data_IF_128623071408
#
_entry.id   IF_128623071408
#
_cell.length_a   1.000
_cell.length_b   1.000
_cell.length_c   1.000
_cell.angle_alpha   90.00
_cell.angle_beta   90.00
_cell.angle_gamma   90.00
#
_symmetry.space_group_name_H-M   'P 1'
#
loop_
_entity.id
_entity.type
_entity.pdbx_description
1 polymer ?
#
# COMPACT_ATOMS: atom_id res chain seq x y z
N UNK A 1 8.57 -5.53 22.35
CA UNK A 1 8.81 -6.90 21.62
C UNK A 1 7.67 -7.59 20.58
N UNK A 2 6.50 -7.30 20.66
CA UNK A 2 5.79 -8.10 19.60
C UNK A 2 5.60 -7.33 18.23
N UNK A 3 6.30 -6.15 18.11
CA UNK A 3 5.99 -5.55 16.61
C UNK A 3 7.13 -5.85 15.92
N UNK A 4 8.46 -5.71 16.74
CA UNK A 4 9.94 -6.36 15.99
C UNK A 4 9.61 -7.76 15.34
N UNK A 5 9.05 -8.50 16.32
CA UNK A 5 8.64 -9.90 15.63
C UNK A 5 7.76 -10.01 15.08
N UNK A 6 6.41 -9.20 14.48
CA UNK A 6 5.91 -9.27 13.31
C UNK A 6 6.55 -8.79 12.39
N UNK A 7 7.30 -7.52 12.30
CA UNK A 7 7.78 -7.57 11.05
C UNK A 7 8.37 -8.42 10.99
N UNK A 8 9.46 -9.00 11.60
CA UNK A 8 10.53 -9.93 11.66
C UNK A 8 9.68 -11.50 10.77
N UNK A 9 8.58 -11.68 11.13
CA UNK A 9 7.83 -12.94 10.34
C UNK A 9 7.36 -12.67 9.23
N UNK A 10 7.02 -11.48 8.63
CA UNK A 10 6.48 -11.37 7.64
C UNK A 10 6.06 -9.77 6.99
N UNK A 11 5.70 -9.00 8.49
CA UNK A 11 4.56 -8.15 7.98
C UNK A 11 5.50 -7.33 7.69
N UNK A 12 6.84 -6.24 7.18
CA UNK A 12 7.26 -5.97 6.58
C UNK A 12 7.62 -6.29 5.14
N UNK A 13 7.66 -7.36 4.81
CA UNK A 13 7.22 -7.96 3.47
C UNK A 13 5.93 -7.79 2.79
N UNK A 14 4.88 -7.94 4.06
CA UNK A 14 3.45 -7.67 3.72
C UNK A 14 3.21 -6.57 2.81
N UNK A 15 3.88 -5.24 3.96
CA UNK A 15 3.81 -4.04 3.26
C UNK A 15 4.75 -3.64 2.00
N UNK A 16 5.75 -4.26 1.79
CA UNK A 16 6.34 -4.21 0.94
C UNK A 16 5.63 -4.39 -0.45
N UNK A 17 4.98 -5.92 -0.18
CA UNK A 17 4.60 -6.28 -1.74
C UNK A 17 3.71 -5.38 -2.12
N UNK A 18 2.74 -4.77 -0.72
CA UNK A 18 1.67 -4.15 -1.06
C UNK A 18 2.17 -2.70 -1.95
N UNK A 19 3.15 -1.81 -1.73
CA UNK A 19 3.81 -0.80 -2.05
C UNK A 19 3.71 -1.11 -3.56
N UNK A 20 4.78 -2.31 -3.93
CA UNK A 20 5.12 -2.60 -5.02
C UNK A 20 3.56 -3.10 -5.94
N UNK A 21 3.11 -3.67 -5.27
CA UNK A 21 1.36 -3.16 -5.93
C UNK A 21 1.07 -1.89 -6.48
N UNK A 22 1.19 -1.11 -5.62
CA UNK A 22 0.67 0.45 -6.06
C UNK A 22 1.86 0.75 -7.16
N UNK A 23 3.17 1.00 -7.17
CA UNK A 23 4.08 1.00 -7.55
C UNK A 23 3.60 0.53 -9.46
N UNK A 24 3.49 -0.59 -9.64
CA UNK A 24 3.03 -1.44 -10.74
C UNK A 24 2.09 -0.51 -11.52
N UNK A 25 1.11 -0.34 -10.48
CA UNK A 25 0.09 0.63 -11.21
C UNK A 25 0.23 1.83 -11.29
N UNK A 26 1.09 2.38 -11.18
CA UNK A 26 1.78 4.17 -11.41
C UNK A 26 2.32 3.81 -12.84
N UNK A 27 3.17 2.64 -12.88
CA UNK A 27 4.43 2.58 -13.96
C UNK A 27 3.22 1.95 -14.89
N UNK A 28 2.47 1.45 -15.03
CA UNK A 28 1.30 1.56 -16.43
C UNK A 28 1.44 2.75 -17.15
N UNK A 29 0.99 3.99 -16.27
CA UNK A 29 1.05 5.55 -16.79
C UNK A 29 2.01 5.68 -17.64
N UNK A 30 2.28 5.98 -18.81
CA UNK A 30 3.26 6.49 -19.60
C UNK A 30 3.96 8.22 -19.31
N UNK A 31 4.82 8.93 -19.49
CA UNK A 31 5.02 10.14 -19.14
C UNK A 31 4.32 11.19 -19.53
N UNK A 32 3.74 10.66 -21.09
CA UNK A 32 2.53 11.94 -22.21
C UNK A 32 0.89 11.20 -21.64
N UNK A 33 0.97 10.73 -20.23
CA UNK A 33 -0.33 10.81 -19.66
C UNK A 33 -1.21 9.29 -20.64
N UNK A 34 -0.77 8.30 -21.98
CA UNK A 34 -1.28 7.24 -22.06
C UNK A 34 -1.52 6.17 -20.98
N UNK A 35 -1.95 5.19 -20.91
CA UNK A 35 -1.94 4.42 -20.27
C UNK A 35 -2.04 2.98 -20.95
N UNK A 36 -1.41 2.05 -20.27
CA UNK A 36 -0.71 0.58 -20.83
C UNK A 36 -1.85 -0.76 -19.88
N UNK A 37 -3.12 -0.40 -20.65
CA UNK A 37 -4.51 -1.02 -20.01
C UNK A 37 -4.25 -2.24 -19.43
N UNK A 38 -2.94 -3.20 -20.28
CA UNK A 38 -2.97 -4.42 -19.96
C UNK A 38 -2.02 -4.56 -18.56
N UNK A 39 -1.04 -3.62 -18.37
CA UNK A 39 -0.37 -3.17 -17.29
C UNK A 39 -1.40 -3.14 -15.95
N UNK A 40 -2.16 -1.93 -16.43
CA UNK A 40 -3.00 -1.17 -15.28
C UNK A 40 -4.02 -2.30 -14.66
N UNK A 41 -4.84 -2.84 -15.53
CA UNK A 41 -5.16 -4.54 -15.08
C UNK A 41 -4.77 -5.13 -14.36
N UNK A 42 -3.48 -5.47 -14.76
CA UNK A 42 -2.80 -6.39 -13.78
C UNK A 42 -2.21 -6.01 -12.76
N UNK A 43 -1.46 -5.05 -12.29
CA UNK A 43 -1.78 -3.80 -11.30
C UNK A 43 -2.86 -3.83 -10.35
N UNK A 44 -3.75 -3.45 -10.96
CA UNK A 44 -5.50 -3.36 -10.14
C UNK A 44 -5.63 -5.56 -9.11
N UNK A 45 -5.51 -6.03 -10.30
CA UNK A 45 -5.43 -7.12 -9.58
C UNK A 45 -4.55 -7.82 -8.85
N UNK A 46 -3.65 -7.87 -9.32
CA UNK A 46 -2.54 -7.58 -7.98
C UNK A 46 -2.38 -7.21 -6.77
N UNK A 47 -2.89 -6.05 -6.75
CA UNK A 47 -3.16 -5.20 -5.72
C UNK A 47 -3.99 -5.65 -4.83
N UNK A 48 -5.16 -6.22 -5.56
CA UNK A 48 -6.39 -6.93 -4.72
C UNK A 48 -6.24 -8.30 -4.13
N UNK A 49 -4.89 -8.99 -4.71
CA UNK A 49 -4.55 -10.06 -4.24
C UNK A 49 -3.31 -10.22 -3.17
N UNK A 50 -3.04 -9.05 -2.98
CA UNK A 50 -1.90 -8.21 -1.95
C UNK A 50 -3.20 -8.16 -1.02
N UNK A 51 -4.14 -7.30 -1.06
CA UNK A 51 -4.83 -6.97 0.11
C UNK A 51 -5.29 -8.40 0.86
N UNK A 52 -5.82 -9.06 0.23
CA UNK A 52 -6.72 -10.54 0.22
C UNK A 52 -5.45 -11.40 1.34
N UNK A 53 -4.13 -11.49 0.87
CA UNK A 53 -3.20 -11.68 1.58
C UNK A 53 -2.87 -11.34 3.10
N UNK A 54 -2.96 -9.41 2.55
CA UNK A 54 -2.89 -8.61 4.07
C UNK A 54 -3.86 -8.85 5.45
N UNK A 55 -5.10 -9.22 4.71
CA UNK A 55 -6.48 -8.80 5.97
C UNK A 55 -5.88 -10.44 6.46
N UNK A 56 -5.87 -11.66 6.04
CA UNK A 56 -5.31 -13.30 6.08
C UNK A 56 -4.37 -13.09 7.18
N UNK A 57 -2.98 -11.92 7.17
CA UNK A 57 -2.17 -12.39 7.92
C UNK A 57 -2.67 -11.53 9.54
N UNK A 58 -1.42 -12.33 10.30
CA UNK A 58 -2.09 -11.61 11.73
C UNK A 58 -1.62 -9.95 11.75
N UNK A 59 -2.74 -9.75 12.67
CA UNK A 59 -2.96 -8.09 12.87
C UNK A 59 -1.72 -7.23 13.42
N UNK A 60 -1.30 -6.35 13.18
CA UNK A 60 -0.51 -5.32 13.40
C UNK A 60 -0.67 -5.49 15.18
N UNK A 61 0.55 -5.64 16.18
CA UNK A 61 -0.11 -5.83 17.23
C UNK A 61 0.24 -4.23 18.05
N UNK A 62 -0.28 -3.41 17.31
CA UNK A 62 -0.70 -2.25 17.96
C UNK A 62 -1.83 -1.76 17.21
N UNK A 63 -2.90 -1.29 17.88
CA UNK A 63 -4.11 -1.34 17.61
C UNK A 63 -4.28 0.28 16.78
N UNK A 64 -3.75 1.54 16.82
CA UNK A 64 -3.50 2.35 16.05
C UNK A 64 -2.84 2.17 14.66
N UNK A 65 -1.81 1.99 14.79
CA UNK A 65 -1.45 1.35 13.55
C UNK A 65 -2.13 0.27 12.37
N UNK A 66 -2.82 -0.19 13.21
CA UNK A 66 -3.05 -2.01 12.73
C UNK A 66 -5.04 -1.34 12.07
N UNK A 67 -5.36 0.32 13.02
CA UNK A 67 -6.91 0.75 12.30
C UNK A 67 -6.41 1.96 10.68
N UNK A 68 -5.20 2.24 11.15
CA UNK A 68 -4.33 2.81 9.49
C UNK A 68 -4.12 1.76 8.46
N UNK A 69 -3.42 0.57 9.02
CA UNK A 69 -3.38 -0.09 8.05
C UNK A 69 -5.08 -0.94 7.66
N UNK A 70 -5.82 -1.16 7.92
CA UNK A 70 -7.12 -1.45 7.61
C UNK A 70 -7.87 -0.66 6.69
N UNK A 71 -7.27 0.86 7.42
CA UNK A 71 -7.89 1.64 6.68
C UNK A 71 -7.94 2.16 5.02
N UNK A 72 -6.12 1.83 5.27
CA UNK A 72 -5.59 1.98 3.85
C UNK A 72 -5.98 0.75 2.95
N UNK A 73 -6.02 -0.65 3.15
CA UNK A 73 -6.45 -2.00 2.49
C UNK A 73 -7.88 -1.60 1.87
N UNK A 74 -8.59 -1.20 2.97
CA UNK A 74 -10.15 -0.90 2.52
C UNK A 74 -10.21 0.10 1.12
N UNK A 75 -9.33 1.32 1.78
CA UNK A 75 -9.55 2.67 0.76
C UNK A 75 -9.13 1.79 -1.03
N UNK A 76 -7.75 1.54 -0.58
CA UNK A 76 -7.00 0.77 -1.84
C UNK A 76 -7.70 -0.43 -2.27
N UNK A 77 -8.80 -1.48 -2.25
CA UNK A 77 -9.99 -2.58 -2.91
C UNK A 77 -10.96 -1.42 -3.71
N UNK A 78 -11.41 -0.82 -2.84
CA UNK A 78 -12.21 0.47 -3.01
C UNK A 78 -11.70 0.62 -4.98
N UNK A 79 -10.35 1.44 -5.26
CA UNK A 79 -9.68 2.10 -5.98
C UNK A 79 -9.14 0.80 -6.91
N UNK A 80 -9.21 -0.29 -6.35
CA UNK A 80 -8.40 -1.51 -7.72
C UNK A 80 -9.75 -1.80 -8.54
N UNK A 81 -11.01 -2.02 -7.42
CA UNK A 81 -12.39 -2.59 -7.80
C UNK A 81 -12.63 -1.77 -8.54
N UNK A 82 -12.68 -0.10 -8.81
CA UNK A 82 -12.82 0.82 -9.50
C UNK A 82 -12.22 1.27 -10.94
N UNK A 83 -10.86 0.58 -10.95
CA UNK A 83 -10.00 0.56 -11.91
C UNK A 83 -9.98 -0.58 -12.72
N UNK A 84 -10.51 -1.76 -12.17
CA UNK A 84 -11.22 -3.05 -12.52
C UNK A 84 -12.50 -2.74 -13.29
N UNK A 85 -12.94 -2.21 -13.37
CA UNK A 85 -14.77 -1.47 -13.22
C UNK A 85 -14.40 -0.40 -14.48
N UNK A 86 -13.37 0.04 -15.03
CA UNK A 86 -13.40 1.22 -15.65
C UNK A 86 -13.14 1.28 -17.16
N UNK A 87 -12.33 -0.19 -17.25
CA UNK A 87 -11.19 -0.69 -18.75
C UNK A 87 -12.61 -0.72 -19.86
N UNK A 88 -13.87 -0.64 -19.58
CA UNK A 88 -14.18 -0.66 -20.80
C UNK A 88 -14.12 0.72 -21.63
N UNK A 89 -13.70 2.01 -20.90
CA UNK A 89 -13.57 3.33 -21.54
C UNK A 89 -12.21 3.98 -20.96
N UNK A 90 -11.42 4.26 -22.47
CA UNK A 90 -9.98 4.70 -22.27
C UNK A 90 -10.41 6.03 -22.49
N UNK A 91 -10.20 7.01 -21.24
CA UNK A 91 -9.97 7.87 -21.40
C UNK A 91 -9.16 8.45 -20.00
N UNK A 92 -7.81 9.01 -20.00
CA UNK A 92 -6.86 9.05 -18.74
C UNK A 92 -7.17 9.96 -17.12
N UNK A 93 -8.38 10.82 -18.00
CA UNK A 93 -8.98 11.87 -17.13
C UNK A 93 -9.86 10.91 -16.23
N UNK A 94 -10.62 9.98 -16.26
CA UNK A 94 -11.54 9.27 -15.44
C UNK A 94 -10.58 8.38 -14.58
N UNK A 95 -9.58 7.99 -14.90
CA UNK A 95 -8.75 7.01 -14.35
C UNK A 95 -7.94 7.40 -13.75
N UNK A 96 -7.38 9.15 -13.55
CA UNK A 96 -6.22 10.11 -12.78
C UNK A 96 -7.08 9.98 -11.33
N UNK A 97 -8.32 10.26 -10.97
CA UNK A 97 -8.63 10.11 -9.67
C UNK A 97 -8.48 9.08 -8.91
N UNK A 98 -8.40 7.94 -9.54
CA UNK A 98 -8.35 6.33 -9.00
C UNK A 98 -6.69 6.14 -8.78
N UNK A 99 -5.99 6.78 -9.62
CA UNK A 99 -4.39 6.75 -9.15
C UNK A 99 -4.05 7.41 -8.36
N UNK A 100 -4.82 9.11 -8.14
CA UNK A 100 -4.52 9.62 -7.07
C UNK A 100 -4.62 9.24 -5.74
N UNK A 101 -5.97 8.55 -5.54
CA UNK A 101 -6.48 7.85 -4.09
C UNK A 101 -5.34 6.94 -4.37
N UNK A 102 -4.71 6.04 -5.11
CA UNK A 102 -3.91 4.75 -5.08
C UNK A 102 -2.49 4.88 -4.50
N UNK A 103 -2.16 6.23 -5.10
CA UNK A 103 -0.86 6.63 -4.79
C UNK A 103 -0.87 8.49 -4.70
N UNK A 104 -1.43 8.72 -3.16
CA UNK A 104 -1.25 9.80 -2.44
C UNK A 104 0.05 10.60 -2.60
N UNK A 105 -0.18 12.15 -2.64
CA UNK A 105 1.28 12.66 -1.98
C UNK A 105 2.12 12.43 -0.61
N UNK A 106 1.20 12.03 0.12
CA UNK A 106 1.44 11.16 1.45
C UNK A 106 1.45 9.97 1.51
N UNK A 107 2.48 9.00 1.33
CA UNK A 107 2.19 7.74 1.74
C UNK A 107 1.63 7.13 2.94
N UNK A 108 1.17 6.70 3.27
CA UNK A 108 0.14 6.58 4.48
C UNK A 108 1.13 5.50 5.08
N UNK A 109 1.07 4.48 4.22
CA UNK A 109 1.97 3.21 4.55
C UNK A 109 3.45 3.12 4.75
N UNK A 110 4.38 4.26 4.02
CA UNK A 110 5.49 5.11 4.41
C UNK A 110 5.49 5.20 5.99
N UNK A 111 4.61 6.33 5.82
CA UNK A 111 4.47 6.87 7.08
C UNK A 111 4.00 5.71 8.45
N UNK A 112 3.34 4.51 8.20
CA UNK A 112 2.99 3.73 8.89
C UNK A 112 4.26 2.97 9.26
N UNK A 113 5.05 2.74 8.39
CA UNK A 113 6.16 1.38 8.63
C UNK A 113 7.17 2.61 9.66
N UNK A 114 7.44 3.77 9.18
CA UNK A 114 8.22 4.55 10.00
C UNK A 114 7.84 4.48 11.40
N UNK A 115 6.13 4.54 12.03
CA UNK A 115 5.91 4.85 13.04
C UNK A 115 6.14 2.93 13.89
N UNK A 116 6.02 2.05 12.96
CA UNK A 116 6.28 0.85 13.85
C UNK A 116 7.76 0.43 13.75
N UNK A 117 8.74 0.96 12.99
CA UNK A 117 10.10 1.19 13.09
C UNK A 117 10.36 1.81 14.68
N UNK A 118 9.85 3.20 14.81
CA UNK A 118 10.17 3.84 16.06
C UNK A 118 9.47 2.64 17.32
N UNK A 119 8.00 2.24 16.85
CA UNK A 119 7.67 1.59 18.32
C UNK A 119 8.47 0.19 18.40
N UNK A 120 8.62 -0.75 17.61
CA UNK A 120 10.17 -1.65 17.58
C UNK A 120 11.84 -1.03 18.77
N UNK A 121 11.78 -0.23 18.45
CA UNK A 121 12.96 0.26 19.20
C UNK A 121 12.62 0.04 20.90
N UNK A 122 14.03 -0.65 21.82
CA UNK A 122 14.30 -0.55 22.88
C UNK A 122 13.68 0.53 23.63
N UNK A 123 12.83 0.40 24.56
CA UNK A 123 12.54 1.58 25.78
C UNK A 123 14.31 2.09 25.98
N UNK A 124 14.41 3.52 26.01
CA UNK A 124 15.83 4.03 26.27
C UNK A 124 16.65 4.07 25.07
N UNK A 125 16.91 3.78 23.92
CA UNK A 125 17.36 4.27 22.36
C UNK A 125 16.98 5.17 22.06
N UNK A 126 17.47 6.20 22.86
CA UNK A 126 17.63 8.21 22.35
C UNK A 126 18.79 7.80 21.55
N UNK A 127 18.77 7.76 20.25
CA UNK A 127 20.40 7.72 18.93
C UNK A 127 20.57 9.29 19.34
N UNK A 128 22.07 8.95 20.01
CA UNK A 128 23.00 10.01 20.33
C UNK A 128 23.20 10.34 19.05
N UNK A 129 22.80 11.19 18.46
CA UNK A 129 23.18 12.68 17.53
C UNK A 129 24.70 12.98 18.31
N UNK A 130 25.78 12.37 17.69
CA UNK A 130 26.92 12.71 17.82
C UNK A 130 26.78 13.95 16.78
#
# INVERSE_FOLDING_TARGET
MQIWAWGYFGGADLMGDYEQAVADIDRSVNPDGSVEVTAMRRGCTDLLRTIDRAEAYFPIPASAEQSVWSGVLAGSRVSAQDCLGAFPVTDWKELRPVLTALNPPVDPVAALFDNLVELAKPAGMRLRTG
#
